data_IF_091318527309
#
_entry.id   IF_091318527309
#
_cell.length_a   1.000
_cell.length_b   1.000
_cell.length_c   1.000
_cell.angle_alpha   90.00
_cell.angle_beta   90.00
_cell.angle_gamma   90.00
#
_symmetry.space_group_name_H-M   'P 1'
#
loop_
_entity.id
_entity.type
_entity.pdbx_description
1 polymer ?
#
# COMPACT_ATOMS: atom_id res chain seq x y z
N UNK A 1 0.21 -32.20 -43.23
CA UNK A 1 -0.79 -32.70 -42.93
C UNK A 1 -1.34 -33.17 -42.11
N UNK A 2 -2.51 -33.01 -41.61
CA UNK A 2 -3.43 -31.48 -41.12
C UNK A 2 -3.83 -31.67 -39.76
N UNK A 3 -4.09 -30.66 -38.79
CA UNK A 3 -4.90 -30.43 -37.97
C UNK A 3 -6.07 -31.04 -37.45
N UNK A 4 -6.41 -31.49 -36.17
CA UNK A 4 -7.85 -31.61 -35.73
C UNK A 4 -8.02 -30.24 -34.72
N UNK A 5 -9.13 -29.92 -34.36
CA UNK A 5 -9.42 -28.94 -33.62
C UNK A 5 -9.40 -28.48 -32.14
N UNK A 6 -9.63 -27.32 -31.54
CA UNK A 6 -9.87 -26.92 -30.32
C UNK A 6 -10.97 -27.30 -29.40
N UNK A 7 -11.23 -28.09 -28.61
CA UNK A 7 -11.84 -28.19 -27.20
C UNK A 7 -11.70 -26.97 -26.24
N UNK A 8 -13.03 -26.76 -26.29
CA UNK A 8 -13.08 -25.30 -25.24
C UNK A 8 -13.14 -26.27 -24.26
N UNK A 9 -12.18 -25.85 -23.11
CA UNK A 9 -12.70 -26.55 -22.05
C UNK A 9 -11.43 -25.81 -20.62
N UNK A 10 -12.08 -25.08 -20.00
CA UNK A 10 -11.49 -24.46 -18.64
C UNK A 10 -10.34 -24.40 -18.49
N UNK A 11 -9.88 -22.99 -18.71
CA UNK A 11 -8.31 -22.45 -18.30
C UNK A 11 -8.94 -22.54 -16.62
N UNK A 12 -8.18 -23.51 -15.74
CA UNK A 12 -7.73 -23.24 -14.48
C UNK A 12 -7.16 -21.98 -14.55
N UNK A 13 -7.58 -21.18 -13.29
CA UNK A 13 -7.05 -19.95 -12.70
C UNK A 13 -7.32 -20.60 -11.36
N UNK A 14 -6.16 -20.87 -10.72
CA UNK A 14 -5.12 -21.03 -9.31
C UNK A 14 -4.81 -19.52 -9.45
N UNK A 15 -5.79 -19.10 -8.32
CA UNK A 15 -4.86 -17.57 -7.76
C UNK A 15 -3.88 -17.88 -6.55
N UNK A 16 -2.52 -18.14 -6.89
CA UNK A 16 -1.63 -18.33 -6.19
C UNK A 16 -1.91 -16.70 -4.94
N UNK A 17 -2.48 -16.85 -3.97
CA UNK A 17 -2.05 -15.90 -2.91
C UNK A 17 -1.33 -15.57 -2.49
N UNK A 18 -0.04 -14.91 -2.72
CA UNK A 18 1.14 -13.80 -2.17
C UNK A 18 0.92 -13.04 -1.54
N UNK A 19 1.08 -13.86 -0.03
CA UNK A 19 1.42 -13.20 1.44
C UNK A 19 2.43 -12.25 1.64
N UNK A 20 2.08 -11.14 1.02
CA UNK A 20 3.97 -10.31 1.10
C UNK A 20 4.05 -9.67 2.42
N UNK A 21 4.53 -10.99 3.09
CA UNK A 21 5.60 -10.75 4.34
C UNK A 21 6.31 -9.50 4.02
N UNK A 22 6.02 -8.22 5.15
CA UNK A 22 7.07 -7.24 4.86
C UNK A 22 8.49 -7.68 5.53
N UNK A 23 9.24 -8.41 4.83
CA UNK A 23 11.04 -8.08 4.98
C UNK A 23 10.82 -6.70 5.25
N UNK A 24 11.29 -6.71 7.14
CA UNK A 24 12.09 -5.88 7.85
C UNK A 24 13.24 -6.27 7.68
N UNK A 25 14.11 -5.73 6.21
CA UNK A 25 15.48 -5.76 6.01
C UNK A 25 16.42 -5.15 7.10
N UNK A 26 16.71 -6.49 8.43
CA UNK A 26 16.99 -5.88 9.35
C UNK A 26 18.67 -6.11 8.14
N UNK A 27 19.51 -4.90 8.32
CA UNK A 27 20.61 -5.25 7.43
C UNK A 27 21.55 -5.45 8.51
N UNK A 28 22.06 -6.71 8.35
CA UNK A 28 23.49 -6.93 9.55
C UNK A 28 24.77 -6.75 8.79
N UNK A 29 25.45 -5.93 9.54
CA UNK A 29 26.89 -5.49 9.49
C UNK A 29 28.17 -6.58 10.03
N UNK A 30 28.36 -7.21 8.94
CA UNK A 30 29.61 -8.65 9.34
C UNK A 30 31.38 -7.66 9.46
N UNK A 31 31.85 -7.93 10.07
CA UNK A 31 33.39 -7.25 9.65
C UNK A 31 34.30 -8.18 9.39
N UNK A 32 34.36 -8.58 8.05
CA UNK A 32 34.50 -9.24 6.69
C UNK A 32 36.68 -8.60 7.06
N UNK A 33 37.53 -8.14 7.88
CA UNK A 33 38.70 -7.88 8.46
C UNK A 33 38.90 -8.21 9.86
N UNK A 34 38.50 -8.12 10.59
CA UNK A 34 39.35 -8.01 12.01
C UNK A 34 39.11 -6.93 12.17
N UNK A 35 38.47 -6.03 11.72
CA UNK A 35 38.38 -4.26 13.00
C UNK A 35 37.71 -4.69 14.29
N UNK A 36 38.23 -3.91 14.97
CA UNK A 36 37.76 -3.74 16.33
C UNK A 36 36.22 -3.43 16.45
N UNK A 37 35.29 -3.61 17.23
CA UNK A 37 34.32 -2.58 17.42
C UNK A 37 34.31 -1.10 17.50
N UNK A 38 35.26 -0.40 17.52
CA UNK A 38 35.07 0.83 17.96
C UNK A 38 35.26 1.22 16.85
N UNK A 39 36.38 0.77 15.80
CA UNK A 39 36.14 0.84 14.48
C UNK A 39 35.16 1.08 13.51
N UNK A 40 34.68 -0.34 14.04
CA UNK A 40 33.34 -0.76 13.35
C UNK A 40 32.12 0.46 13.67
N UNK A 41 31.85 0.60 14.70
CA UNK A 41 31.34 2.12 15.17
C UNK A 41 31.93 3.36 14.64
N UNK A 42 32.43 3.54 14.50
CA UNK A 42 32.50 5.25 13.78
C UNK A 42 32.67 4.71 12.11
N UNK A 43 33.18 3.54 11.37
CA UNK A 43 32.83 3.33 10.36
C UNK A 43 31.03 3.45 9.89
N UNK A 44 30.20 2.68 10.63
CA UNK A 44 28.65 2.72 10.61
C UNK A 44 27.97 4.02 10.88
N UNK A 45 29.05 4.87 11.79
CA UNK A 45 28.78 6.43 11.93
C UNK A 45 28.59 7.18 11.03
N UNK A 46 29.92 7.32 10.17
CA UNK A 46 30.34 7.78 9.19
C UNK A 46 29.55 7.19 8.02
N UNK A 47 28.91 6.18 7.76
CA UNK A 47 28.21 5.75 6.19
C UNK A 47 26.81 5.94 7.16
N UNK A 48 26.76 5.94 8.01
CA UNK A 48 24.96 6.60 8.32
C UNK A 48 25.02 8.22 7.74
N UNK A 49 25.48 8.90 8.27
CA UNK A 49 25.75 10.52 8.10
C UNK A 49 25.96 10.85 6.26
N UNK A 50 26.59 9.83 5.54
CA UNK A 50 26.74 9.87 4.76
C UNK A 50 25.38 9.27 3.55
N UNK A 51 25.08 8.17 3.81
CA UNK A 51 23.64 7.55 3.58
C UNK A 51 22.33 8.17 3.97
N UNK A 52 22.62 9.14 4.82
CA UNK A 52 21.38 10.32 5.40
C UNK A 52 20.99 11.65 4.18
N UNK A 53 22.29 11.55 3.64
CA UNK A 53 22.89 12.96 2.76
C UNK A 53 22.99 12.38 1.59
N UNK A 54 22.68 11.25 1.13
CA UNK A 54 23.16 11.22 -0.52
C UNK A 54 20.95 10.55 -0.37
N UNK A 55 20.36 10.25 0.33
CA UNK A 55 19.15 9.39 0.26
C UNK A 55 18.22 10.26 1.06
N UNK A 56 18.58 11.44 1.33
CA UNK A 56 17.81 12.64 2.12
C UNK A 56 16.95 12.02 2.84
N UNK A 57 16.76 10.72 3.27
CA UNK A 57 16.09 9.72 4.71
C UNK A 57 16.69 9.58 5.52
N UNK A 58 16.25 9.95 6.73
CA UNK A 58 16.90 9.36 8.19
C UNK A 58 15.80 8.21 8.86
N UNK A 59 16.31 7.06 8.98
CA UNK A 59 15.41 5.97 9.50
C UNK A 59 15.22 6.50 11.09
N UNK A 60 16.06 7.31 11.93
CA UNK A 60 16.42 7.79 13.34
C UNK A 60 15.30 8.65 13.50
N UNK A 61 14.84 9.80 12.51
CA UNK A 61 13.73 10.71 12.32
C UNK A 61 12.69 10.00 10.79
N UNK A 62 11.97 9.05 11.18
CA UNK A 62 11.32 9.03 9.46
C UNK A 62 10.34 9.74 9.63
N UNK A 63 9.88 10.59 8.58
CA UNK A 63 8.85 11.85 8.19
C UNK A 63 7.82 11.17 8.69
N UNK A 64 7.07 12.09 9.16
CA UNK A 64 5.68 11.66 9.56
C UNK A 64 4.99 11.16 8.20
N UNK A 65 4.30 10.11 8.52
CA UNK A 65 3.53 9.39 7.63
C UNK A 65 2.62 10.51 6.91
N UNK A 66 2.38 10.59 5.84
CA UNK A 66 1.47 11.53 4.92
C UNK A 66 0.11 11.58 5.37
N UNK A 67 -0.21 12.86 5.64
CA UNK A 67 -1.60 12.66 6.94
C UNK A 67 -2.75 11.63 5.69
N UNK A 68 -3.15 11.06 5.78
CA UNK A 68 -4.39 10.78 4.74
C UNK A 68 -5.54 11.84 5.45
N UNK A 69 -5.95 12.21 3.42
CA UNK A 69 -6.86 13.07 3.25
C UNK A 69 -7.81 12.41 3.82
N UNK A 70 -8.33 12.84 4.67
CA UNK A 70 -9.76 12.25 5.29
C UNK A 70 -11.19 12.58 4.56
N UNK A 71 -11.51 11.88 3.77
CA UNK A 71 -12.69 12.17 2.93
C UNK A 71 -14.02 12.61 3.76
N UNK A 72 -14.47 13.82 3.89
CA UNK A 72 -15.52 14.15 4.73
C UNK A 72 -16.65 12.95 4.80
N UNK A 73 -16.97 11.73 5.90
CA UNK A 73 -18.17 11.35 5.98
C UNK A 73 -18.54 11.37 7.05
N UNK A 74 -20.18 10.77 6.84
CA UNK A 74 -20.70 11.14 8.43
C UNK A 74 -20.14 9.99 9.06
N UNK A 75 -20.90 10.36 10.44
CA UNK A 75 -20.68 9.83 11.54
C UNK A 75 -20.99 8.12 11.25
N UNK A 76 -21.35 7.28 10.24
CA UNK A 76 -21.74 6.34 9.53
C UNK A 76 -20.42 5.68 8.92
N UNK A 77 -19.61 6.39 8.52
CA UNK A 77 -18.52 5.90 7.75
C UNK A 77 -19.38 6.18 6.13
N UNK A 78 -20.09 7.07 6.01
CA UNK A 78 -21.00 6.91 4.63
C UNK A 78 -20.43 8.09 4.06
N UNK A 79 -20.41 8.46 2.70
CA UNK A 79 -19.94 9.95 2.01
C UNK A 79 -21.46 10.75 2.16
N UNK A 80 -21.69 11.76 2.75
CA UNK A 80 -22.78 12.90 2.54
C UNK A 80 -23.24 12.64 1.68
N UNK A 81 -24.71 12.33 1.67
CA UNK A 81 -25.67 11.94 0.60
C UNK A 81 -25.88 10.58 -0.32
N UNK A 82 -24.74 10.14 0.14
CA UNK A 82 -24.89 8.96 -0.32
C UNK A 82 -26.08 7.73 -0.91
N UNK A 83 -26.74 8.23 0.16
CA UNK A 83 -27.69 7.72 0.86
C UNK A 83 -29.02 8.36 -0.35
N UNK A 84 -29.04 9.59 -0.07
CA UNK A 84 -30.18 10.68 -0.75
C UNK A 84 -29.82 10.15 -2.99
N UNK A 85 -28.72 10.26 -2.84
CA UNK A 85 -28.33 10.07 -4.55
C UNK A 85 -28.42 8.16 -4.46
N UNK A 86 -28.60 7.51 -3.73
CA UNK A 86 -29.07 6.17 -4.24
C UNK A 86 -30.42 6.12 -4.25
N UNK A 87 -31.14 6.50 -3.58
CA UNK A 87 -32.51 6.80 -3.00
C UNK A 87 -33.17 7.10 -4.74
N UNK A 88 -32.39 8.81 -4.68
CA UNK A 88 -33.16 8.96 -6.28
C UNK A 88 -32.43 8.22 -7.92
N UNK A 89 -31.72 7.82 -7.37
CA UNK A 89 -31.42 6.66 -8.84
C UNK A 89 -31.99 5.35 -8.72
N UNK A 90 -32.19 4.75 -7.35
CA UNK A 90 -32.84 3.25 -7.08
C UNK A 90 -34.74 3.76 -7.13
N UNK A 91 -34.90 4.87 -7.22
CA UNK A 91 -36.35 5.57 -7.50
C UNK A 91 -37.07 5.34 -8.66
N UNK A 92 -35.61 6.10 -9.80
CA UNK A 92 -35.72 5.88 -11.35
C UNK A 92 -36.06 4.51 -11.65
N UNK A 93 -35.18 3.46 -11.42
CA UNK A 93 -35.01 2.17 -11.37
C UNK A 93 -36.77 1.41 -10.89
N UNK A 94 -36.90 1.56 -9.63
CA UNK A 94 -37.76 0.81 -9.13
C UNK A 94 -38.84 0.99 -10.08
N UNK A 95 -39.06 2.33 -9.92
CA UNK A 95 -40.71 2.49 -10.70
C UNK A 95 -40.27 1.93 -12.21
N UNK A 96 -39.56 1.62 -12.90
CA UNK A 96 -39.71 0.93 -14.42
C UNK A 96 -39.49 -0.17 -14.27
N UNK A 97 -39.21 -0.93 -13.43
CA UNK A 97 -39.26 -2.58 -12.90
C UNK A 97 -40.07 -3.13 -12.36
N UNK A 98 -40.67 -2.27 -11.28
CA UNK A 98 -41.78 -2.85 -10.18
C UNK A 98 -42.88 -1.37 -10.12
N UNK A 99 -43.21 -0.62 -10.64
CA UNK A 99 -44.18 0.27 -10.31
C UNK A 99 -44.23 1.14 -9.17
N UNK A 100 -43.05 1.08 -8.56
CA UNK A 100 -42.85 1.38 -6.82
C UNK A 100 -41.88 2.15 -6.43
N UNK A 101 -41.13 3.40 -7.18
CA UNK A 101 -40.62 3.81 -6.42
C UNK A 101 -40.13 4.44 -5.65
N UNK A 102 -40.92 4.37 -4.43
CA UNK A 102 -40.88 4.52 -3.09
C UNK A 102 -39.90 3.15 -2.35
N UNK A 103 -40.50 1.99 -2.80
CA UNK A 103 -39.17 0.77 -3.07
C UNK A 103 -38.39 0.91 -3.43
N UNK A 104 -37.80 1.22 -4.53
CA UNK A 104 -36.56 1.34 -5.52
C UNK A 104 -35.62 2.36 -4.81
N UNK A 105 -36.40 3.61 -3.91
CA UNK A 105 -35.74 4.49 -3.30
C UNK A 105 -35.19 4.06 -2.29
N UNK A 106 -35.73 3.25 -1.41
CA UNK A 106 -35.50 2.60 -0.57
C UNK A 106 -34.44 1.61 -0.85
N UNK A 107 -34.20 0.53 -1.51
CA UNK A 107 -32.97 0.00 -1.54
C UNK A 107 -31.78 0.55 -2.30
N UNK A 108 -32.17 1.83 -3.29
CA UNK A 108 -31.15 2.30 -3.71
C UNK A 108 -30.48 3.30 -2.68
N UNK A 109 -31.07 3.65 -1.55
CA UNK A 109 -30.34 4.46 -0.23
C UNK A 109 -30.02 3.66 0.55
N UNK A 110 -29.98 2.53 0.35
CA UNK A 110 -29.60 1.39 1.65
C UNK A 110 -27.89 0.71 1.00
N UNK A 111 -28.25 0.19 -0.37
CA UNK A 111 -26.90 0.08 -1.60
C UNK A 111 -25.85 0.98 -1.50
N UNK A 112 -26.26 2.16 -2.30
CA UNK A 112 -25.31 3.47 -2.00
C UNK A 112 -24.62 3.62 -0.56
N UNK A 113 -25.29 3.70 0.62
CA UNK A 113 -24.83 3.76 1.65
C UNK A 113 -23.49 2.40 1.58
N UNK A 114 -24.21 1.35 1.89
CA UNK A 114 -23.03 -0.09 1.83
C UNK A 114 -21.95 0.26 0.82
N UNK A 115 -22.35 0.50 -0.64
CA UNK A 115 -21.20 0.71 -1.54
C UNK A 115 -20.11 1.73 -0.78
N UNK A 116 -21.03 2.73 -0.25
CA UNK A 116 -20.35 4.54 -0.09
C UNK A 116 -19.12 3.80 1.34
N UNK A 117 -19.42 3.15 2.08
CA UNK A 117 -18.66 2.23 3.07
C UNK A 117 -17.57 1.82 2.77
N UNK A 118 -17.86 0.51 1.41
CA UNK A 118 -17.13 -0.09 0.70
C UNK A 118 -15.58 0.50 -0.10
N UNK A 119 -16.30 1.85 -0.38
CA UNK A 119 -15.33 2.52 -1.17
C UNK A 119 -14.50 3.15 -0.51
N UNK A 120 -15.38 3.95 0.88
CA UNK A 120 -14.07 4.86 1.48
C UNK A 120 -13.08 4.00 2.83
N UNK A 121 -13.76 2.32 2.61
CA UNK A 121 -12.39 1.81 3.31
C UNK A 121 -11.40 1.17 1.90
N UNK A 122 -11.47 1.19 1.05
CA UNK A 122 -10.76 0.68 -0.01
C UNK A 122 -10.28 1.81 -0.34
N UNK A 123 -10.30 3.48 -0.05
CA UNK A 123 -9.77 4.58 -0.28
C UNK A 123 -8.57 4.70 0.74
N UNK A 124 -8.98 4.45 1.98
CA UNK A 124 -8.05 4.13 3.33
C UNK A 124 -7.16 3.63 2.91
N UNK A 125 -7.58 2.55 2.70
CA UNK A 125 -6.56 1.62 2.68
C UNK A 125 -5.49 1.42 1.62
N UNK A 126 -6.16 2.41 -0.02
CA UNK A 126 -4.85 2.69 -1.21
C UNK A 126 -4.12 3.84 -0.54
N UNK A 127 -4.36 4.73 0.02
CA UNK A 127 -4.02 5.80 1.18
C UNK A 127 -2.78 5.50 1.66
N UNK A 128 -3.29 4.32 2.23
CA UNK A 128 -1.78 3.78 3.64
C UNK A 128 -0.97 3.02 2.53
N UNK A 129 -1.42 2.54 1.43
CA UNK A 129 -0.55 2.07 0.90
C UNK A 129 0.51 2.86 -0.06
N UNK A 130 0.30 3.61 -0.19
CA UNK A 130 0.93 4.78 -0.75
C UNK A 130 2.10 5.19 -0.79
N UNK A 131 1.38 5.75 1.23
CA UNK A 131 2.43 6.47 2.12
C UNK A 131 3.45 5.24 2.44
N UNK A 132 2.70 3.82 2.76
CA UNK A 132 3.94 2.96 3.19
C UNK A 132 5.15 2.83 2.29
N UNK A 133 4.85 2.72 0.74
CA UNK A 133 5.70 2.88 -0.56
C UNK A 133 6.31 3.93 -0.26
N UNK A 134 5.90 5.03 -0.34
CA UNK A 134 6.94 6.50 -0.10
C UNK A 134 7.90 6.16 1.02
N UNK A 135 7.72 5.64 2.01
CA UNK A 135 8.10 5.42 3.22
C UNK A 135 9.60 4.41 3.07
N UNK A 136 9.39 3.09 2.50
CA UNK A 136 9.84 1.89 1.88
C UNK A 136 11.32 2.50 1.23
N UNK A 137 10.40 2.97 -0.23
CA UNK A 137 11.84 4.27 -1.11
C UNK A 137 12.63 4.59 -0.62
N UNK A 138 12.20 5.10 0.81
CA UNK A 138 12.88 6.23 1.29
C UNK A 138 14.62 5.01 2.19
N UNK A 139 13.45 3.92 2.80
CA UNK A 139 14.32 3.29 3.95
C UNK A 139 15.43 2.21 2.99
N UNK A 140 14.67 2.14 1.62
CA UNK A 140 15.56 1.63 0.81
C UNK A 140 16.69 2.16 0.08
N UNK A 141 16.70 3.68 0.00
CA UNK A 141 17.98 4.44 -0.85
C UNK A 141 18.95 4.24 0.11
N UNK A 142 18.44 5.13 1.66
CA UNK A 142 19.13 5.11 2.90
C UNK A 142 19.72 3.44 3.04
N UNK A 143 19.69 2.39 3.28
CA UNK A 143 19.85 0.95 2.84
C UNK A 143 21.27 1.10 2.04
N UNK A 144 20.94 1.40 0.61
CA UNK A 144 21.91 1.24 -0.40
C UNK A 144 22.14 2.12 -0.51
N UNK A 145 22.40 2.99 0.27
CA UNK A 145 24.04 3.84 0.08
C UNK A 145 24.42 3.58 1.40
N UNK A 146 24.12 3.22 2.43
CA UNK A 146 24.86 2.39 3.76
C UNK A 146 25.70 1.41 3.12
N UNK A 147 25.03 0.82 2.75
CA UNK A 147 25.50 -0.55 2.12
C UNK A 147 26.57 -0.23 1.09
N UNK A 148 26.46 0.63 -0.04
CA UNK A 148 27.58 0.99 -0.81
C UNK A 148 28.85 1.41 -0.16
N UNK A 149 28.72 2.53 1.09
CA UNK A 149 29.53 2.76 2.14
C UNK A 149 30.52 2.04 2.73
N UNK A 150 29.81 0.96 3.51
CA UNK A 150 30.34 -0.15 4.16
C UNK A 150 31.17 -0.89 3.12
N UNK A 151 30.69 -1.56 2.13
CA UNK A 151 31.35 -2.43 1.15
C UNK A 151 32.28 -1.66 0.76
N UNK A 152 32.56 -0.28 0.59
CA UNK A 152 33.68 0.35 0.33
C UNK A 152 34.70 0.45 1.00
N UNK A 153 34.38 -0.14 2.16
CA UNK A 153 35.29 0.39 3.85
C UNK A 153 35.71 -1.32 3.86
N UNK A 154 35.32 -2.22 2.74
CA UNK A 154 35.11 -3.91 2.63
C UNK A 154 34.57 -4.64 3.87
N UNK A 155 33.46 -4.11 4.48
CA UNK A 155 32.09 -4.83 5.35
C UNK A 155 31.29 -5.26 4.77
N UNK A 156 31.01 -6.71 4.82
CA UNK A 156 30.00 -7.34 3.93
C UNK A 156 28.48 -6.79 4.93
N UNK A 157 27.46 -6.24 3.88
CA UNK A 157 26.53 -6.02 4.16
C UNK A 157 25.14 -7.26 4.07
N UNK A 158 24.86 -7.60 4.11
CA UNK A 158 23.54 -8.47 4.23
C UNK A 158 22.28 -8.28 4.07
#
# INVERSE_FOLDING_TARGET
MPCPPLSRGAVALLAAVICGAGVSAQTFVYPAKGQSPDQQKKDEGECHTWAVQQSKYDPANPPPAPAAAKQPTTATGTTPGAGARGAARGAVVGEIVADDAGAGAAVGAAAARGQSRRQNSAQTQQQQQAATQQSQAGMAAYQKARAACLEGRGYTVK
#
